data_IF_316083669878
#
_entry.id   IF_316083669878
#
_cell.length_a   1.000
_cell.length_b   1.000
_cell.length_c   1.000
_cell.angle_alpha   90.00
_cell.angle_beta   90.00
_cell.angle_gamma   90.00
#
_symmetry.space_group_name_H-M   'P 1'
#
loop_
_entity.id
_entity.type
_entity.pdbx_description
1 polymer ?
#
# COMPACT_ATOMS: atom_id res chain seq x y z
N UNK A 1 -11.78 -7.16 27.66
CA UNK A 1 -13.26 -6.30 27.27
C UNK A 1 -12.66 -5.33 26.13
N UNK A 2 -12.88 -5.59 24.97
CA UNK A 2 -12.54 -4.35 24.09
C UNK A 2 -13.00 -3.12 23.96
N UNK A 3 -12.83 -2.23 24.71
CA UNK A 3 -13.83 -1.05 24.45
C UNK A 3 -13.67 -0.55 22.93
N UNK A 4 -14.33 -0.95 22.09
CA UNK A 4 -14.70 -0.51 20.96
C UNK A 4 -14.16 1.76 20.96
N UNK A 5 -13.77 1.53 20.76
CA UNK A 5 -13.01 3.05 20.70
C UNK A 5 -13.20 3.69 19.55
N UNK A 6 -14.68 4.99 19.93
CA UNK A 6 -15.74 5.49 19.10
C UNK A 6 -15.10 7.03 18.62
N UNK A 7 -15.39 6.91 17.47
CA UNK A 7 -14.64 8.40 17.27
C UNK A 7 -15.34 9.68 18.25
N UNK A 8 -14.13 10.37 18.17
CA UNK A 8 -15.13 11.65 19.59
C UNK A 8 -14.71 12.99 19.05
N UNK A 9 -15.88 13.02 18.34
CA UNK A 9 -15.72 14.69 17.51
C UNK A 9 -16.01 15.95 18.31
N UNK A 10 -16.53 15.40 19.71
CA UNK A 10 -16.52 16.96 20.42
C UNK A 10 -15.36 17.06 21.61
N UNK A 11 -14.37 15.71 21.37
CA UNK A 11 -13.30 16.11 22.31
C UNK A 11 -12.70 16.95 21.11
N UNK A 12 -12.22 16.20 19.45
CA UNK A 12 -11.34 17.37 18.34
C UNK A 12 -12.00 18.87 18.60
N UNK A 13 -13.36 18.82 17.97
CA UNK A 13 -14.01 20.21 18.19
C UNK A 13 -13.68 21.34 19.77
N UNK A 14 -13.78 20.83 20.88
CA UNK A 14 -13.30 21.20 21.93
C UNK A 14 -11.73 21.77 22.06
N UNK A 15 -10.58 20.43 21.77
CA UNK A 15 -9.50 21.01 22.05
C UNK A 15 -8.58 22.44 21.00
N UNK A 16 -9.48 22.38 19.55
CA UNK A 16 -9.31 23.49 18.74
C UNK A 16 -10.28 24.83 19.33
N UNK A 17 -10.51 24.42 20.18
CA UNK A 17 -12.01 25.72 20.54
C UNK A 17 -12.87 25.85 19.42
N UNK A 18 -13.77 24.70 18.90
CA UNK A 18 -14.34 25.23 17.47
C UNK A 18 -15.63 24.87 18.15
N UNK A 19 -16.69 25.78 17.76
CA UNK A 19 -18.57 25.30 17.94
C UNK A 19 -18.80 23.87 18.08
N UNK A 20 -19.32 23.70 19.57
CA UNK A 20 -19.80 22.23 19.87
C UNK A 20 -21.40 22.07 19.40
N UNK A 21 -22.15 23.01 18.63
CA UNK A 21 -23.50 23.08 18.61
C UNK A 21 -23.65 22.38 17.24
N UNK A 22 -22.86 21.96 16.33
CA UNK A 22 -22.78 20.92 15.24
C UNK A 22 -23.31 22.41 13.85
N UNK A 23 -23.00 23.65 14.32
CA UNK A 23 -22.74 24.78 13.50
C UNK A 23 -21.34 24.98 12.15
N UNK A 24 -20.65 24.06 12.58
CA UNK A 24 -19.20 24.36 12.41
C UNK A 24 -18.97 23.24 11.33
N UNK A 25 -18.68 23.94 9.82
CA UNK A 25 -18.10 23.42 8.36
C UNK A 25 -16.74 23.65 8.51
N UNK A 26 -15.98 22.75 7.66
CA UNK A 26 -16.16 21.49 7.55
C UNK A 26 -16.44 20.50 9.13
N UNK A 27 -17.23 19.39 9.21
CA UNK A 27 -17.31 18.78 10.35
C UNK A 27 -16.02 17.35 10.23
N UNK A 28 -15.46 17.18 12.06
CA UNK A 28 -14.76 16.06 11.65
C UNK A 28 -15.46 14.82 11.35
N UNK A 29 -16.75 14.42 11.75
CA UNK A 29 -17.68 13.14 11.15
C UNK A 29 -18.15 13.42 9.44
N UNK A 30 -18.67 14.44 9.09
CA UNK A 30 -19.43 14.47 7.69
C UNK A 30 -18.09 14.63 6.58
N UNK A 31 -17.51 15.36 7.17
CA UNK A 31 -16.02 16.22 5.91
C UNK A 31 -14.73 15.63 7.20
N UNK A 32 -14.37 14.73 6.96
CA UNK A 32 -13.05 14.66 7.91
C UNK A 32 -11.92 15.05 6.98
N UNK A 33 -12.22 14.45 5.54
CA UNK A 33 -11.05 15.21 4.57
C UNK A 33 -10.90 16.68 4.99
N UNK A 34 -12.23 16.91 4.73
CA UNK A 34 -12.17 19.04 4.68
C UNK A 34 -11.50 19.47 5.89
N UNK A 35 -12.09 18.76 6.72
CA UNK A 35 -11.41 19.32 8.76
C UNK A 35 -10.11 19.19 8.94
N UNK A 36 -9.87 17.99 8.48
CA UNK A 36 -8.32 17.71 8.52
C UNK A 36 -7.37 18.57 7.41
N UNK A 37 -7.71 19.18 6.41
CA UNK A 37 -7.26 20.07 5.36
C UNK A 37 -6.91 20.90 5.84
N UNK A 38 -7.99 21.52 6.91
CA UNK A 38 -7.63 22.99 7.40
C UNK A 38 -7.09 22.89 9.09
N UNK A 39 -6.92 21.54 9.43
CA UNK A 39 -6.89 21.94 11.00
C UNK A 39 -5.83 20.68 11.56
N UNK A 40 -5.07 19.63 10.61
CA UNK A 40 -4.10 18.74 11.27
C UNK A 40 -3.03 18.91 12.00
N UNK A 41 -2.55 20.02 11.44
CA UNK A 41 -1.21 20.58 12.15
C UNK A 41 -1.93 21.14 13.87
N UNK A 42 -3.04 21.48 13.92
CA UNK A 42 -3.40 21.86 14.98
C UNK A 42 -3.68 20.69 16.04
N UNK A 43 -3.94 19.60 15.33
CA UNK A 43 -4.72 18.79 16.54
C UNK A 43 -3.20 17.72 16.76
N UNK A 44 -3.28 17.44 18.11
CA UNK A 44 -1.80 16.09 18.50
C UNK A 44 -2.62 15.20 17.78
N UNK A 45 -1.13 14.01 18.56
CA UNK A 45 -1.35 12.83 17.89
C UNK A 45 -2.45 12.06 17.68
N UNK A 46 -2.48 12.18 19.20
CA UNK A 46 -3.46 11.29 19.92
C UNK A 46 -5.76 11.50 19.16
N UNK A 47 -5.50 12.66 19.18
CA UNK A 47 -6.98 13.15 18.48
C UNK A 47 -6.51 12.93 17.28
N UNK A 48 -5.74 13.06 16.68
CA UNK A 48 -5.79 12.99 14.83
C UNK A 48 -5.39 11.56 14.31
N UNK A 49 -5.06 10.57 15.49
CA UNK A 49 -5.05 9.11 15.15
C UNK A 49 -6.58 8.60 15.13
N UNK A 50 -7.26 9.03 15.77
CA UNK A 50 -9.06 8.67 15.42
C UNK A 50 -9.75 8.90 14.34
N UNK A 51 -8.91 9.88 13.36
CA UNK A 51 -9.72 9.67 12.71
C UNK A 51 -9.17 8.49 11.18
N UNK A 52 -8.61 7.62 11.55
CA UNK A 52 -8.66 5.89 10.75
C UNK A 52 -9.85 5.66 11.17
N UNK A 53 -10.56 5.70 12.14
CA UNK A 53 -11.92 4.85 12.46
C UNK A 53 -12.89 5.74 11.43
N UNK A 54 -12.90 7.20 10.73
CA UNK A 54 -13.56 7.46 10.05
C UNK A 54 -13.97 8.02 8.45
N UNK A 55 -12.54 7.49 8.22
CA UNK A 55 -11.35 7.47 7.17
C UNK A 55 -10.55 6.41 6.33
N UNK A 56 -10.94 6.65 5.04
CA UNK A 56 -9.86 5.54 4.49
C UNK A 56 -8.55 5.95 4.09
N UNK A 57 -7.08 5.48 3.57
CA UNK A 57 -6.21 5.48 2.99
C UNK A 57 -6.09 6.20 1.92
N UNK A 58 -7.39 6.01 1.26
CA UNK A 58 -7.72 6.58 -0.09
C UNK A 58 -8.10 7.75 0.00
N UNK A 59 -9.00 7.92 1.04
CA UNK A 59 -9.54 9.68 1.35
C UNK A 59 -8.06 10.13 1.81
N UNK A 60 -7.69 9.33 2.67
CA UNK A 60 -6.72 10.73 3.44
C UNK A 60 -5.46 11.11 2.84
N UNK A 61 -5.44 9.99 1.52
CA UNK A 61 -4.47 11.00 0.68
C UNK A 61 -5.22 12.06 -0.19
N UNK A 62 -5.96 12.58 -0.33
CA UNK A 62 -5.95 13.81 -0.79
C UNK A 62 -5.64 14.76 0.16
N UNK A 63 -5.26 14.78 1.05
CA UNK A 63 -4.27 15.42 2.10
C UNK A 63 -3.56 15.67 1.50
N UNK A 64 -2.72 17.28 1.24
CA UNK A 64 -1.54 17.32 0.95
C UNK A 64 0.09 16.42 1.85
N UNK A 65 -0.50 17.16 3.21
CA UNK A 65 0.54 16.76 4.25
C UNK A 65 0.39 15.16 4.12
N UNK A 66 -0.56 14.78 4.03
CA UNK A 66 -0.86 13.38 4.37
C UNK A 66 0.38 12.69 2.94
N UNK A 67 -0.25 12.90 2.07
CA UNK A 67 0.80 12.31 0.69
C UNK A 67 1.74 12.69 0.82
N UNK A 68 2.54 14.40 1.11
CA UNK A 68 4.13 14.18 1.42
C UNK A 68 4.58 13.34 2.32
N UNK A 69 3.80 13.17 3.64
CA UNK A 69 4.54 11.51 4.62
C UNK A 69 4.98 10.67 3.79
N UNK A 70 4.08 10.26 2.94
CA UNK A 70 3.85 8.74 2.41
C UNK A 70 5.38 8.91 0.85
N UNK A 71 4.73 10.24 0.32
CA UNK A 71 5.92 10.55 -0.70
C UNK A 71 7.32 10.31 -0.10
N UNK A 72 8.15 10.81 1.06
CA UNK A 72 9.46 10.98 2.01
C UNK A 72 9.50 9.35 2.22
N UNK A 73 8.13 8.68 2.89
CA UNK A 73 8.45 7.18 3.56
C UNK A 73 8.89 6.34 2.33
N UNK A 74 8.72 6.63 0.95
CA UNK A 74 8.54 5.86 0.31
C UNK A 74 9.95 6.34 -0.35
N UNK A 75 10.13 7.59 -0.27
CA UNK A 75 11.78 7.68 -0.66
C UNK A 75 13.10 6.96 0.41
N UNK A 76 12.35 6.87 1.21
CA UNK A 76 13.54 6.78 2.24
C UNK A 76 13.64 4.66 1.94
N UNK A 77 13.45 4.53 0.86
CA UNK A 77 13.20 2.59 0.76
C UNK A 77 13.13 2.00 1.33
N UNK A 78 12.23 1.85 2.30
CA UNK A 78 11.54 1.30 3.23
C UNK A 78 11.68 -0.47 3.06
N UNK A 79 11.68 -1.19 3.78
CA UNK A 79 11.69 -2.56 3.69
C UNK A 79 10.79 -3.23 3.65
N UNK A 80 9.34 -2.54 3.62
CA UNK A 80 7.58 -3.18 3.28
C UNK A 80 7.88 -2.81 2.52
N UNK A 81 8.42 -1.60 1.26
CA UNK A 81 8.31 -1.48 -0.09
C UNK A 81 9.51 -1.53 -0.92
N UNK A 82 10.23 -3.13 0.06
CA UNK A 82 11.37 -3.41 -1.25
C UNK A 82 11.10 -4.50 -2.13
N UNK A 83 11.44 -5.01 -2.98
CA UNK A 83 10.90 -5.67 -4.50
C UNK A 83 10.92 -7.25 -3.26
N UNK A 84 10.96 -7.70 -2.26
CA UNK A 84 11.06 -8.92 -2.11
C UNK A 84 9.91 -9.43 -1.08
N UNK A 85 9.74 -8.15 0.02
CA UNK A 85 8.76 -7.84 0.81
C UNK A 85 7.30 -7.49 -0.24
N UNK A 86 7.53 -6.92 -0.85
CA UNK A 86 6.27 -6.19 -1.75
C UNK A 86 5.46 -7.14 -2.95
N UNK A 87 6.78 -7.83 -3.59
CA UNK A 87 6.29 -9.25 -4.48
C UNK A 87 5.36 -10.51 -3.80
N UNK A 88 5.71 -10.87 -2.13
CA UNK A 88 5.42 -11.67 -1.02
C UNK A 88 3.78 -11.17 -0.83
N UNK A 89 3.91 -9.51 -0.62
CA UNK A 89 2.78 -8.93 0.20
C UNK A 89 1.80 -8.75 -0.76
N UNK A 90 1.80 -8.71 -1.94
CA UNK A 90 1.27 -7.69 -3.64
C UNK A 90 1.27 -8.20 -4.55
N UNK A 91 1.11 -10.16 -4.44
CA UNK A 91 1.92 -10.94 -5.71
C UNK A 91 0.86 -10.90 -7.39
N UNK A 92 -0.27 -10.38 -6.69
CA UNK A 92 -1.25 -9.88 -8.52
C UNK A 92 -1.01 -8.78 -8.62
N UNK A 93 -0.12 -7.49 -7.93
CA UNK A 93 0.07 -6.52 -8.34
C UNK A 93 1.56 -6.64 -9.40
N UNK A 94 2.46 -7.97 -9.52
CA UNK A 94 3.60 -8.48 -10.34
C UNK A 94 3.46 -9.39 -11.50
N UNK A 95 3.54 -8.69 -12.68
CA UNK A 95 3.16 -8.93 -14.30
C UNK A 95 4.04 -10.00 -14.86
N UNK A 96 5.04 -10.39 -13.87
CA UNK A 96 6.65 -10.87 -14.70
C UNK A 96 6.38 -12.36 -14.33
N UNK A 97 6.40 -13.47 -15.91
CA UNK A 97 5.98 -14.65 -15.50
C UNK A 97 7.28 -15.84 -14.70
N UNK A 98 8.24 -14.97 -13.63
CA UNK A 98 8.99 -15.96 -13.48
C UNK A 98 8.70 -17.06 -12.01
N UNK A 99 9.38 -17.78 -12.03
CA UNK A 99 8.84 -19.10 -10.77
C UNK A 99 9.25 -18.06 -9.63
N UNK A 100 8.41 -18.76 -8.65
CA UNK A 100 8.63 -17.96 -7.55
C UNK A 100 8.63 -18.96 -6.17
N UNK A 101 9.41 -18.27 -5.37
CA UNK A 101 9.89 -18.99 -4.44
C UNK A 101 11.09 -19.82 -4.08
N UNK A 102 12.28 -19.24 -4.89
CA UNK A 102 12.97 -19.77 -5.34
C UNK A 102 14.16 -19.54 -4.61
N UNK A 103 14.32 -18.05 -4.00
CA UNK A 103 15.15 -17.83 -2.66
C UNK A 103 14.51 -17.85 -1.50
N UNK A 104 13.60 -18.27 -1.40
CA UNK A 104 12.86 -19.20 0.03
C UNK A 104 13.56 -20.73 0.23
N UNK A 105 13.09 -21.24 -1.05
CA UNK A 105 13.52 -22.48 -1.50
C UNK A 105 14.53 -22.44 -1.42
N UNK A 106 16.08 -22.14 -1.80
CA UNK A 106 17.25 -21.55 -1.45
C UNK A 106 17.48 -21.72 -0.11
N UNK A 107 16.93 -20.69 0.30
CA UNK A 107 17.03 -20.54 2.24
C UNK A 107 16.65 -21.81 2.53
N UNK A 108 15.48 -22.27 2.55
CA UNK A 108 15.60 -24.34 3.29
C UNK A 108 16.11 -24.71 2.98
N UNK A 109 16.73 -24.83 1.79
CA UNK A 109 17.68 -25.95 1.04
C UNK A 109 18.89 -25.29 2.02
N UNK A 110 19.28 -24.53 2.04
CA UNK A 110 20.96 -24.03 2.93
C UNK A 110 20.33 -24.41 4.78
N UNK A 111 19.37 -24.32 5.09
CA UNK A 111 19.01 -24.18 6.26
C UNK A 111 18.78 -26.25 6.83
N UNK A 112 18.44 -26.75 5.99
CA UNK A 112 18.61 -27.90 5.54
C UNK A 112 19.83 -28.69 6.01
N UNK A 113 20.68 -27.85 4.83
CA UNK A 113 21.86 -28.60 4.51
C UNK A 113 22.59 -28.21 5.64
N UNK A 114 22.76 -26.85 6.23
CA UNK A 114 23.74 -26.41 7.24
C UNK A 114 23.22 -26.25 8.89
N UNK A 115 22.59 -25.96 9.39
CA UNK A 115 21.52 -25.98 10.37
C UNK A 115 20.95 -27.46 10.92
N UNK A 116 19.90 -28.16 10.23
CA UNK A 116 19.50 -29.01 10.10
C UNK A 116 20.34 -30.40 10.55
N UNK A 117 19.92 -31.02 12.20
CA UNK A 117 21.04 -31.78 12.62
C UNK A 117 22.08 -31.17 13.02
N UNK A 118 22.61 -30.04 12.81
CA UNK A 118 23.99 -29.88 13.27
C UNK A 118 24.85 -30.50 12.00
N UNK A 119 24.86 -30.72 10.58
CA UNK A 119 25.39 -30.96 9.29
C UNK A 119 26.15 -32.48 9.41
N UNK A 120 25.11 -32.98 9.51
CA UNK A 120 25.06 -34.86 9.65
C UNK A 120 24.54 -34.99 7.95
N UNK A 121 25.81 -35.22 7.22
CA UNK A 121 25.95 -34.91 5.85
C UNK A 121 25.18 -36.31 4.83
N UNK A 122 24.91 -37.80 5.88
CA UNK A 122 24.15 -38.58 5.02
C UNK A 122 23.00 -38.67 3.96
N UNK A 123 21.96 -38.02 4.72
CA UNK A 123 20.57 -37.51 3.93
C UNK A 123 20.41 -36.45 3.79
N UNK A 124 20.39 -35.38 4.28
CA UNK A 124 20.39 -34.15 4.34
C UNK A 124 20.56 -33.15 3.17
N UNK A 125 21.20 -33.60 1.91
CA UNK A 125 21.16 -32.86 0.81
C UNK A 125 19.76 -33.09 -0.23
N UNK A 126 19.51 -34.31 -0.15
CA UNK A 126 17.80 -34.77 -0.46
C UNK A 126 16.97 -34.21 -0.08
N UNK A 127 16.99 -34.24 1.33
CA UNK A 127 16.23 -33.48 2.32
C UNK A 127 15.96 -32.00 2.15
N UNK A 128 16.95 -31.31 1.67
CA UNK A 128 17.48 -29.79 1.11
C UNK A 128 16.52 -29.84 0.17
N UNK A 129 16.98 -30.50 -0.90
CA UNK A 129 16.26 -30.45 -2.59
C UNK A 129 14.63 -30.98 -2.45
N UNK A 130 14.56 -31.42 -1.64
CA UNK A 130 12.64 -31.66 -1.43
C UNK A 130 12.18 -30.67 -0.64
N UNK A 131 12.74 -30.35 0.52
CA UNK A 131 12.03 -28.90 1.36
C UNK A 131 11.98 -27.81 0.46
N UNK A 132 13.51 -27.42 -0.27
CA UNK A 132 13.35 -26.17 -1.32
C UNK A 132 12.22 -26.24 -2.66
N UNK A 133 11.85 -27.70 -2.93
CA UNK A 133 10.83 -27.51 -3.69
C UNK A 133 9.63 -27.73 -3.37
N UNK A 134 9.23 -27.92 -2.22
CA UNK A 134 7.74 -27.68 -1.54
C UNK A 134 7.67 -25.99 -0.87
N UNK A 135 8.40 -25.76 -1.07
CA UNK A 135 8.64 -24.47 -0.49
C UNK A 135 8.23 -23.77 -1.93
N UNK A 136 8.99 -24.11 -2.99
CA UNK A 136 8.61 -23.37 -4.61
C UNK A 136 6.85 -23.67 -4.70
N UNK A 137 6.78 -25.11 -4.24
CA UNK A 137 5.14 -25.28 -4.59
C UNK A 137 4.24 -24.46 -3.35
N UNK A 138 4.61 -24.75 -2.61
CA UNK A 138 4.14 -23.81 -1.49
C UNK A 138 3.77 -22.13 -1.86
N UNK A 139 4.83 -21.75 -2.08
CA UNK A 139 4.42 -20.27 -2.44
C UNK A 139 3.66 -19.95 -3.90
N UNK A 140 3.94 -21.01 -4.98
CA UNK A 140 2.95 -21.12 -5.88
C UNK A 140 1.65 -21.08 -5.62
N UNK A 141 1.16 -22.51 -5.09
CA UNK A 141 -0.04 -22.29 -4.34
C UNK A 141 -1.16 -21.48 -3.55
N UNK A 142 0.15 -20.89 -3.09
CA UNK A 142 -0.73 -19.54 -1.97
C UNK A 142 -0.83 -18.23 -3.07
N UNK A 143 -0.02 -17.83 -4.28
CA UNK A 143 -0.18 -16.92 -5.17
C UNK A 143 -1.81 -17.38 -5.93
N UNK A 144 -1.56 -18.85 -6.37
CA UNK A 144 -2.89 -19.53 -7.18
C UNK A 144 -4.05 -19.15 -6.35
N UNK A 145 -4.18 -19.30 -5.02
CA UNK A 145 -5.49 -19.07 -4.24
C UNK A 145 -5.69 -17.72 -4.02
N UNK A 146 -4.85 -16.93 -3.82
CA UNK A 146 -5.20 -15.34 -4.04
C UNK A 146 -5.74 -14.83 -5.39
N UNK A 147 -5.16 -15.25 -6.58
CA UNK A 147 -6.18 -14.72 -7.83
C UNK A 147 -7.39 -15.41 -7.95
N UNK A 148 -7.55 -16.35 -7.71
CA UNK A 148 -8.74 -17.47 -7.73
C UNK A 148 -9.66 -16.21 -7.28
N UNK A 149 -9.16 -15.98 -5.69
CA UNK A 149 -9.64 -15.47 -4.74
C UNK A 149 -10.29 -13.74 -5.03
N UNK A 150 -9.32 -13.18 -5.57
CA UNK A 150 -9.57 -12.18 -6.50
C UNK A 150 -10.40 -12.23 -7.31
N UNK A 151 -10.56 -13.02 -8.28
CA UNK A 151 -11.02 -13.19 -9.49
C UNK A 151 -12.24 -13.29 -9.42
N UNK A 152 -12.87 -14.20 -7.89
CA UNK A 152 -14.01 -14.62 -7.42
C UNK A 152 -14.69 -13.09 -6.96
N UNK A 153 -13.83 -12.38 -6.07
CA UNK A 153 -14.40 -11.10 -5.61
C UNK A 153 -14.77 -10.20 -7.01
N UNK A 154 -14.25 -10.16 -8.24
CA UNK A 154 -14.07 -8.93 -9.09
C UNK A 154 -15.37 -9.99 -10.16
N UNK A 155 -15.77 -11.55 -9.85
CA UNK A 155 -16.87 -11.69 -10.70
C UNK A 155 -18.34 -11.55 -9.96
N UNK A 156 -17.68 -11.45 -8.66
CA UNK A 156 -19.32 -10.87 -7.69
C UNK A 156 -19.89 -9.81 -8.07
N UNK A 157 -19.07 -8.74 -9.08
CA UNK A 157 -20.12 -7.41 -9.38
C UNK A 157 -20.47 -7.78 -10.49
N UNK A 158 -22.26 -7.43 -10.41
CA UNK A 158 -23.13 -7.71 -10.87
C UNK A 158 -22.79 -6.77 -12.89
N UNK A 159 -22.16 -7.16 -13.96
CA UNK A 159 -21.57 -6.55 -14.87
C UNK A 159 -23.21 -5.77 -14.88
N UNK A 160 -23.25 -4.58 -15.27
CA UNK A 160 -24.59 -3.80 -15.49
C UNK A 160 -24.33 -3.51 -17.15
N UNK A 161 -25.12 -4.11 -17.94
CA UNK A 161 -25.16 -4.37 -19.08
C UNK A 161 -24.61 -2.85 -19.91
N UNK A 162 -23.77 -2.87 -20.59
CA UNK A 162 -22.94 -2.13 -22.01
C UNK A 162 -23.07 -2.77 -23.13
N UNK A 163 -24.47 -2.92 -23.66
CA UNK A 163 -25.33 -3.29 -25.23
C UNK A 163 -24.32 -3.11 -26.50
N UNK A 164 -23.70 -4.61 -27.01
CA UNK A 164 -23.87 -5.25 -27.49
C UNK A 164 -23.04 -4.07 -28.88
N UNK A 165 -21.45 -4.16 -29.53
CA UNK A 165 -21.32 -3.94 -30.84
C UNK A 165 -20.61 -5.38 -31.29
N UNK A 166 -21.06 -6.01 -32.24
CA UNK A 166 -20.29 -6.88 -32.94
C UNK A 166 -20.04 -6.23 -34.68
N UNK A 167 -19.30 -7.11 -34.59
CA UNK A 167 -18.18 -7.11 -35.93
C UNK A 167 -16.98 -6.25 -36.01
N UNK A 168 -15.61 -7.14 -36.03
CA UNK A 168 -14.97 -7.56 -37.00
C UNK A 168 -13.53 -8.21 -36.58
N UNK A 169 -13.80 -9.61 -36.83
CA UNK A 169 -12.58 -10.80 -35.82
C UNK A 169 -12.31 -10.75 -37.57
N UNK A 170 -10.22 -10.05 -37.59
CA UNK A 170 -9.45 -11.01 -38.38
C UNK A 170 -8.32 -10.43 -38.63
N UNK A 171 -7.89 -9.70 -37.63
CA UNK A 171 -6.71 -8.41 -37.73
C UNK A 171 -5.55 -8.49 -36.15
N UNK A 172 -6.45 -9.14 -35.92
CA UNK A 172 -5.16 -9.48 -34.15
C UNK A 172 -4.16 -10.29 -33.96
N UNK A 173 -3.69 -11.27 -34.77
CA UNK A 173 -2.86 -12.10 -34.76
C UNK A 173 -1.44 -11.70 -34.59
N UNK A 174 -1.29 -10.45 -35.13
CA UNK A 174 0.38 -9.76 -35.58
C UNK A 174 0.49 -8.61 -34.65
N UNK A 175 -0.10 -8.17 -33.85
CA UNK A 175 0.23 -7.02 -32.91
C UNK A 175 0.69 -7.71 -31.60
N UNK A 176 0.78 -9.22 -30.98
CA UNK A 176 1.72 -9.68 -29.97
C UNK A 176 2.81 -10.15 -30.42
N UNK A 177 3.46 -10.15 -31.17
CA UNK A 177 4.76 -10.09 -31.84
C UNK A 177 5.49 -9.25 -31.32
N UNK A 178 4.88 -7.88 -31.24
CA UNK A 178 6.00 -6.82 -30.54
C UNK A 178 6.17 -6.59 -28.95
N UNK A 179 5.59 -7.18 -28.11
CA UNK A 179 6.17 -7.06 -26.85
C UNK A 179 8.13 -7.28 -26.84
N UNK A 180 8.55 -6.09 -26.66
CA UNK A 180 9.69 -6.08 -26.44
C UNK A 180 9.59 -6.53 -25.15
N UNK A 181 10.38 -7.91 -25.21
CA UNK A 181 10.77 -8.42 -23.45
C UNK A 181 11.35 -7.49 -22.64
N UNK A 182 10.91 -6.35 -21.89
CA UNK A 182 11.14 -5.83 -21.00
C UNK A 182 12.36 -6.66 -20.33
N UNK A 183 13.64 -5.89 -20.36
CA UNK A 183 14.51 -7.24 -19.56
C UNK A 183 13.82 -7.02 -17.96
N UNK A 184 14.77 -8.30 -17.27
CA UNK A 184 14.11 -8.33 -15.91
C UNK A 184 14.34 -7.43 -14.91
N UNK A 185 15.43 -6.60 -15.12
CA UNK A 185 15.68 -5.56 -14.57
C UNK A 185 14.23 -4.10 -14.79
N UNK A 186 13.77 -4.28 -15.77
CA UNK A 186 12.87 -2.86 -16.37
C UNK A 186 11.86 -3.52 -15.66
N UNK A 187 10.64 -5.29 -15.90
CA UNK A 187 10.25 -5.90 -15.15
C UNK A 187 9.76 -4.93 -12.91
N UNK A 188 11.45 -5.18 -12.57
CA UNK A 188 11.59 -4.20 -11.42
C UNK A 188 11.01 -3.38 -10.87
N UNK A 189 11.57 -2.53 -11.75
CA UNK A 189 11.50 -0.97 -11.49
C UNK A 189 9.82 -0.69 -12.19
N UNK A 190 9.20 -1.03 -12.61
CA UNK A 190 7.79 -1.13 -13.01
C UNK A 190 7.15 -1.51 -12.04
N UNK A 191 7.34 -2.28 -11.47
CA UNK A 191 6.68 -3.01 -10.34
C UNK A 191 7.09 -2.32 -9.26
N UNK A 192 8.28 -1.69 -8.64
CA UNK A 192 8.30 -0.66 -7.70
C UNK A 192 7.87 0.30 -7.68
N UNK A 193 7.73 0.74 -9.15
CA UNK A 193 7.05 2.33 -9.62
C UNK A 193 5.62 2.02 -9.23
N UNK A 194 5.13 1.18 -9.38
CA UNK A 194 3.66 0.76 -9.36
C UNK A 194 3.26 0.28 -7.76
N UNK A 195 3.99 -0.01 -6.98
CA UNK A 195 3.57 -0.40 -5.71
C UNK A 195 4.15 1.15 -4.92
N UNK A 196 5.12 1.97 -4.98
CA UNK A 196 5.00 3.44 -4.78
C UNK A 196 3.70 4.26 -4.95
N UNK A 197 3.41 4.10 -6.26
CA UNK A 197 2.32 5.24 -6.08
C UNK A 197 1.21 4.83 -6.06
N UNK A 198 1.00 3.28 -5.81
CA UNK A 198 -0.39 2.47 -4.92
C UNK A 198 -0.01 3.12 -3.41
N UNK A 199 0.45 2.66 -3.27
CA UNK A 199 1.18 3.36 -1.97
C UNK A 199 0.83 4.88 -0.84
N UNK A 200 1.18 5.51 -2.11
CA UNK A 200 1.30 7.03 -1.95
C UNK A 200 -0.56 7.39 -1.51
N UNK A 201 -1.23 6.54 -2.97
CA UNK A 201 -2.72 7.11 -3.04
C UNK A 201 -3.12 5.93 -2.35
N UNK A 202 -2.81 5.48 -1.19
CA UNK A 202 -3.69 4.73 -0.43
C UNK A 202 -4.49 3.38 -0.99
N UNK A 203 -3.44 2.66 -1.79
CA UNK A 203 -4.50 1.82 -2.46
C UNK A 203 -3.89 0.57 -2.41
N UNK A 204 -2.66 0.32 -1.51
CA UNK A 204 -2.29 -1.23 -1.13
C UNK A 204 -3.29 -1.61 0.17
N UNK A 205 -3.15 -3.02 0.15
CA UNK A 205 -4.21 -3.68 1.07
C UNK A 205 -2.98 -3.71 2.03
N UNK A 206 -3.36 -3.98 3.42
CA UNK A 206 -2.98 -4.88 4.68
C UNK A 206 -1.91 -3.61 5.28
N UNK A 207 -1.37 -2.53 4.34
CA UNK A 207 -0.09 -1.57 4.47
C UNK A 207 -0.88 -1.10 6.23
N UNK A 208 0.27 -0.22 6.85
CA UNK A 208 0.06 0.25 7.92
C UNK A 208 -0.15 1.51 7.75
N UNK A 209 -0.86 2.24 7.44
CA UNK A 209 -1.13 3.45 6.49
C UNK A 209 -0.78 4.70 7.92
N UNK A 210 -1.73 4.85 9.01
CA UNK A 210 -1.49 4.95 10.34
C UNK A 210 -0.20 5.44 10.99
N UNK A 211 0.80 4.77 10.56
CA UNK A 211 2.04 4.66 11.70
C UNK A 211 2.36 5.55 10.21
N UNK A 212 2.38 6.13 9.38
CA UNK A 212 2.83 6.96 8.60
C UNK A 212 2.14 8.86 8.25
N UNK A 213 1.15 8.00 8.11
CA UNK A 213 -0.21 9.35 7.73
C UNK A 213 -0.08 10.09 8.93
N UNK A 214 0.09 9.57 10.51
CA UNK A 214 0.03 10.26 11.27
C UNK A 214 1.59 10.88 11.91
N UNK A 215 2.69 10.40 11.45
CA UNK A 215 3.89 10.67 11.80
C UNK A 215 4.61 11.87 11.45
N UNK A 216 4.30 12.91 12.42
CA UNK A 216 4.84 14.01 12.06
C UNK A 216 6.36 14.47 11.92
N UNK A 217 7.60 13.37 12.13
CA UNK A 217 8.18 13.34 11.77
C UNK A 217 9.15 13.44 10.40
N UNK A 218 8.10 12.96 9.69
CA UNK A 218 8.01 12.93 8.55
C UNK A 218 7.68 14.34 7.30
N UNK A 219 7.07 15.59 8.64
CA UNK A 219 7.11 16.75 8.21
C UNK A 219 8.34 17.16 7.30
N UNK A 220 8.62 18.10 6.59
CA UNK A 220 10.01 19.23 6.82
C UNK A 220 9.74 20.11 6.85
N UNK A 221 10.60 20.72 7.61
CA UNK A 221 10.23 22.24 8.37
C UNK A 221 10.35 23.10 6.78
N UNK A 222 10.72 22.84 5.55
CA UNK A 222 10.79 23.72 4.51
C UNK A 222 9.03 23.66 4.52
N UNK A 223 8.07 22.88 4.15
CA UNK A 223 6.77 23.15 4.07
C UNK A 223 6.34 23.68 5.02
N UNK A 224 6.49 23.99 6.12
CA UNK A 224 6.09 24.69 7.23
C UNK A 224 6.08 26.30 6.91
N UNK A 225 7.70 26.40 6.66
CA UNK A 225 8.03 27.51 6.58
C UNK A 225 7.86 28.02 4.47
N UNK A 226 7.46 26.90 4.02
CA UNK A 226 6.64 27.68 2.33
C UNK A 226 4.89 27.68 2.18
N UNK A 227 4.50 27.68 3.40
CA UNK A 227 2.68 27.74 3.81
C UNK A 227 3.22 29.07 4.39
N UNK A 228 3.89 29.66 5.36
CA UNK A 228 4.13 30.35 6.12
C UNK A 228 4.34 31.60 5.40
N UNK A 229 5.19 31.77 4.95
CA UNK A 229 5.64 32.38 3.17
C UNK A 229 4.71 32.60 2.39
N UNK A 230 3.65 32.36 2.15
CA UNK A 230 2.64 32.45 1.09
C UNK A 230 1.74 33.39 1.96
N UNK A 231 1.54 33.21 3.16
CA UNK A 231 0.72 34.06 3.64
C UNK A 231 0.96 35.50 4.23
N UNK A 232 2.34 35.65 4.18
CA UNK A 232 3.39 36.96 4.74
C UNK A 232 3.29 37.67 3.26
N UNK A 233 3.36 37.21 2.13
CA UNK A 233 3.23 37.91 0.71
C UNK A 233 1.45 38.41 -0.02
N UNK A 234 0.79 38.68 1.10
CA UNK A 234 -0.77 38.71 0.58
C UNK A 234 -1.25 39.70 1.63
N UNK A 235 -0.37 40.77 2.46
CA UNK A 235 -0.63 41.96 3.95
C UNK A 235 0.31 43.58 3.02
N UNK A 236 0.82 43.58 1.78
CA UNK A 236 1.34 44.40 1.51
C UNK A 236 0.71 44.26 -0.19
N UNK A 237 -0.94 45.23 0.01
CA UNK A 237 -1.00 45.80 -1.45
C UNK A 237 -2.31 46.64 -0.63
#
# INVERSE_FOLDING_TARGET
MSTATLFNERAILSFIALPLDGSYHPSPTAEPVDFLKRHLHHLPPHLVAQFSLVTTPKQRAAIPTVRNRRLKYAESDPTDLSFTAARNTWPTLWEGRERRGIEEGKDEKDWAQHEFLHGSTKHVGKLGDLLGGYEEEREAERVRSIRREEAAKEEFIPEEDESDSDDDDDEVSNALASLDFESEGDQRISFLRRIKERFIYGLLENMNYDAIDWDESLDTENDREAEERWFDDEEED
#
